data_IF_275787660755
#
_entry.id   IF_275787660755
#
_cell.length_a   1.000
_cell.length_b   1.000
_cell.length_c   1.000
_cell.angle_alpha   90.00
_cell.angle_beta   90.00
_cell.angle_gamma   90.00
#
_symmetry.space_group_name_H-M   'P 1'
#
loop_
_entity.id
_entity.type
_entity.pdbx_description
1 polymer ?
#
# COMPACT_ATOMS: atom_id res chain seq x y z
N UNK A 1 -6.96 -45.00 -44.62
CA UNK A 1 -8.08 -44.42 -43.41
C UNK A 1 -7.58 -44.24 -42.45
N UNK A 2 -7.20 -43.37 -41.74
CA UNK A 2 -7.39 -41.91 -41.34
C UNK A 2 -8.66 -42.09 -40.01
N UNK A 3 -7.68 -42.10 -38.49
CA UNK A 3 -8.12 -41.33 -37.94
C UNK A 3 -7.34 -41.78 -36.33
N UNK A 4 -5.88 -41.38 -36.53
CA UNK A 4 -5.40 -39.93 -35.73
C UNK A 4 -6.53 -40.09 -34.39
N UNK A 5 -6.01 -40.87 -32.62
CA UNK A 5 -6.69 -40.17 -31.50
C UNK A 5 -5.36 -39.28 -31.13
N UNK A 6 -6.30 -37.76 -31.28
CA UNK A 6 -5.55 -36.95 -31.07
C UNK A 6 -5.72 -36.63 -29.33
N UNK A 7 -5.00 -36.81 -28.46
CA UNK A 7 -4.82 -36.50 -26.88
C UNK A 7 -4.50 -34.67 -26.92
N UNK A 8 -5.37 -33.79 -26.79
CA UNK A 8 -5.77 -32.52 -26.77
C UNK A 8 -5.62 -32.23 -25.31
N UNK A 9 -4.07 -31.85 -24.70
CA UNK A 9 -3.84 -31.52 -23.79
C UNK A 9 -4.18 -30.14 -23.83
N UNK A 10 -4.41 -29.57 -23.31
CA UNK A 10 -5.22 -28.27 -22.96
C UNK A 10 -4.26 -27.86 -21.79
N UNK A 11 -3.14 -27.35 -21.92
CA UNK A 11 -2.50 -26.56 -21.05
C UNK A 11 -3.06 -25.31 -21.00
N UNK A 12 -4.59 -24.62 -20.10
CA UNK A 12 -4.48 -23.71 -19.75
C UNK A 12 -3.53 -23.10 -19.08
N UNK A 13 -2.88 -21.80 -20.00
CA UNK A 13 -1.61 -20.84 -19.44
C UNK A 13 -2.94 -19.74 -18.63
N UNK A 14 -3.26 -20.44 -17.27
CA UNK A 14 -3.63 -19.28 -16.71
C UNK A 14 -2.65 -17.91 -16.46
N UNK A 15 -2.76 -17.21 -17.30
CA UNK A 15 -2.45 -16.19 -17.05
C UNK A 15 -3.35 -15.49 -16.11
N UNK A 16 -1.98 -14.77 -15.16
CA UNK A 16 -2.05 -14.32 -14.36
C UNK A 16 -2.97 -12.85 -14.24
N UNK A 17 -4.43 -13.20 -14.19
CA UNK A 17 -5.06 -11.84 -13.96
C UNK A 17 -4.55 -11.03 -12.93
N UNK A 18 -3.67 -10.17 -13.70
CA UNK A 18 -2.65 -9.00 -12.24
C UNK A 18 -3.57 -8.00 -12.27
N UNK A 19 -4.32 -8.08 -11.22
CA UNK A 19 -5.33 -6.98 -10.57
C UNK A 19 -3.83 -6.04 -9.72
N UNK A 20 -4.20 -4.99 -10.79
CA UNK A 20 -3.13 -3.64 -9.64
C UNK A 20 -3.39 -3.58 -8.62
N UNK A 21 -2.04 -2.68 -7.80
CA UNK A 21 -2.57 -2.92 -6.23
C UNK A 21 -2.67 -1.19 -6.69
N UNK A 22 -3.85 -0.76 -5.32
CA UNK A 22 -4.26 0.33 -5.04
C UNK A 22 -2.70 1.23 -3.82
N UNK A 23 -2.62 2.12 -3.98
CA UNK A 23 -2.19 2.91 -3.09
C UNK A 23 -2.30 4.16 -3.18
N UNK A 24 -1.81 4.86 -1.61
CA UNK A 24 -1.88 5.79 -0.91
C UNK A 24 -0.72 6.73 -0.60
N UNK A 25 -0.39 7.86 -1.01
CA UNK A 25 0.83 8.37 -0.78
C UNK A 25 0.31 10.28 0.00
N UNK A 26 1.74 10.42 0.35
CA UNK A 26 1.25 12.41 0.71
C UNK A 26 2.65 12.53 -0.01
N UNK A 27 2.74 14.09 -0.13
CA UNK A 27 3.79 14.85 -0.56
C UNK A 27 4.58 15.22 0.27
N UNK A 28 4.56 14.89 1.84
CA UNK A 28 5.53 15.10 3.02
C UNK A 28 5.68 14.44 3.60
N UNK A 29 6.19 13.39 4.84
CA UNK A 29 6.38 12.71 5.80
C UNK A 29 5.62 13.84 7.15
N UNK A 30 6.38 14.95 7.40
CA UNK A 30 6.28 15.95 8.04
C UNK A 30 5.56 17.17 7.74
N UNK A 31 4.18 18.12 8.44
CA UNK A 31 4.06 18.96 8.52
C UNK A 31 3.86 20.13 9.32
N UNK A 32 3.72 21.79 9.33
CA UNK A 32 3.00 22.28 10.23
C UNK A 32 1.56 21.76 10.43
N UNK A 33 0.88 22.11 11.81
CA UNK A 33 -0.04 22.44 12.57
C UNK A 33 -0.90 23.31 11.49
N UNK A 34 -2.04 23.29 10.96
CA UNK A 34 -2.81 24.03 10.50
C UNK A 34 -2.30 24.14 8.66
N UNK A 35 -1.34 23.71 8.17
CA UNK A 35 -1.36 23.80 6.70
C UNK A 35 -1.83 21.98 6.32
N UNK A 36 -1.41 22.51 4.61
CA UNK A 36 -2.22 21.13 4.12
C UNK A 36 -1.23 20.33 3.44
N UNK A 37 -1.87 19.02 3.55
CA UNK A 37 -1.00 17.76 3.14
C UNK A 37 -1.75 17.67 1.75
N UNK A 38 -0.65 17.70 0.65
CA UNK A 38 -1.64 16.63 -0.32
C UNK A 38 -1.25 15.49 -0.79
N UNK A 39 -2.15 14.66 -0.77
CA UNK A 39 -2.90 13.17 -0.85
C UNK A 39 -3.22 12.34 -2.24
N UNK A 40 -2.44 11.69 -2.88
CA UNK A 40 -2.53 10.73 -4.12
C UNK A 40 -3.20 9.59 -3.73
N UNK A 41 -4.26 9.20 -4.64
CA UNK A 41 -4.44 8.05 -4.29
C UNK A 41 -4.30 7.44 -6.05
N UNK A 42 -4.03 6.15 -6.50
CA UNK A 42 -3.29 5.66 -7.34
C UNK A 42 -3.47 4.59 -7.41
N UNK A 43 -3.34 3.70 -8.65
CA UNK A 43 -3.80 2.18 -9.38
C UNK A 43 -2.36 2.06 -10.33
N UNK A 44 -1.89 1.23 -9.75
CA UNK A 44 -0.81 0.26 -10.52
C UNK A 44 -0.07 -0.71 -10.24
N UNK A 45 1.00 -0.26 -10.26
CA UNK A 45 2.21 -1.99 -9.52
C UNK A 45 2.23 -2.82 -11.04
N UNK A 46 2.40 -2.47 -12.45
CA UNK A 46 2.12 -3.17 -12.88
C UNK A 46 2.91 -3.96 -13.57
N UNK A 47 4.35 -3.20 -14.06
CA UNK A 47 5.68 -4.16 -14.25
C UNK A 47 6.12 -5.06 -13.31
N UNK A 48 6.90 -6.33 -14.00
CA UNK A 48 7.80 -7.48 -13.33
C UNK A 48 6.83 -8.03 -12.25
N UNK A 49 5.74 -8.47 -12.17
CA UNK A 49 4.78 -8.79 -11.16
C UNK A 49 4.88 -7.97 -10.03
N UNK A 50 3.92 -6.50 -10.15
CA UNK A 50 3.94 -5.63 -8.82
C UNK A 50 5.18 -5.27 -8.22
N UNK A 51 6.06 -4.79 -8.39
CA UNK A 51 7.63 -4.40 -8.57
C UNK A 51 8.50 -3.35 -8.78
N UNK A 52 7.49 -2.31 -9.34
CA UNK A 52 7.74 -0.67 -9.52
C UNK A 52 6.37 0.37 -8.82
N UNK A 53 6.31 1.29 -9.41
CA UNK A 53 5.45 2.69 -9.04
C UNK A 53 4.84 3.17 -10.35
N UNK A 54 4.87 2.02 -11.58
CA UNK A 54 3.97 2.71 -12.90
C UNK A 54 2.95 2.02 -12.60
N UNK A 55 2.04 3.68 -13.25
CA UNK A 55 0.40 3.79 -12.69
C UNK A 55 0.23 2.53 -13.98
N UNK A 56 -1.11 2.05 -13.43
CA UNK A 56 -1.70 1.43 -14.54
C UNK A 56 -3.17 1.34 -14.48
N UNK A 57 -4.07 1.79 -14.76
CA UNK A 57 -5.54 2.71 -14.70
C UNK A 57 -5.42 3.62 -13.94
N UNK A 58 -6.93 3.69 -12.91
CA UNK A 58 -7.60 4.16 -12.08
C UNK A 58 -8.14 4.01 -11.10
N UNK A 59 -8.09 4.30 -9.55
CA UNK A 59 -8.88 3.58 -8.89
C UNK A 59 -10.73 4.18 -9.10
N UNK A 60 -10.89 3.27 -8.58
CA UNK A 60 -12.25 3.83 -8.57
C UNK A 60 -13.28 4.06 -7.23
N UNK A 61 -14.00 5.61 -7.12
CA UNK A 61 -13.45 6.08 -5.83
C UNK A 61 -15.44 5.51 -5.15
N UNK A 62 -16.28 5.36 -6.07
CA UNK A 62 -17.63 4.43 -6.25
C UNK A 62 -17.56 2.99 -5.24
N UNK A 63 -16.27 2.33 -5.19
CA UNK A 63 -16.09 0.99 -4.86
C UNK A 63 -14.79 1.14 -3.77
N UNK A 64 -14.69 2.27 -3.44
CA UNK A 64 -13.05 2.66 -2.69
C UNK A 64 -13.64 3.14 -1.42
N UNK A 65 -13.47 3.02 0.33
CA UNK A 65 -13.00 3.98 0.89
C UNK A 65 -11.54 4.64 1.04
N UNK A 66 -11.55 6.15 1.41
CA UNK A 66 -10.63 6.76 2.08
C UNK A 66 -10.29 7.88 2.67
N UNK A 67 -9.75 7.35 3.54
CA UNK A 67 -9.90 8.36 4.74
C UNK A 67 -8.81 8.75 5.44
N UNK A 68 -8.82 10.04 6.32
CA UNK A 68 -7.46 10.33 7.15
C UNK A 68 -8.26 10.40 8.56
N UNK A 69 -7.31 9.76 9.16
CA UNK A 69 -7.15 9.33 10.92
C UNK A 69 -6.74 10.09 11.64
N UNK A 70 -6.93 10.88 12.43
CA UNK A 70 -6.39 12.29 13.06
C UNK A 70 -5.66 11.20 14.33
N UNK A 71 -4.84 12.05 15.05
CA UNK A 71 -3.86 11.48 16.14
C UNK A 71 -5.19 11.20 17.24
N UNK A 72 -6.37 11.90 17.60
CA UNK A 72 -7.23 11.89 18.30
C UNK A 72 -8.41 10.76 17.77
N UNK A 73 -7.87 10.03 16.84
CA UNK A 73 -9.10 9.16 16.48
C UNK A 73 -9.91 9.43 15.21
N UNK A 74 -10.64 10.86 15.25
CA UNK A 74 -11.06 11.21 14.22
C UNK A 74 -10.91 10.69 13.22
N UNK A 75 -11.63 9.98 11.91
CA UNK A 75 -12.33 10.04 11.12
C UNK A 75 -12.33 10.84 10.09
N UNK A 76 -11.69 11.10 8.59
CA UNK A 76 -12.03 12.24 7.88
C UNK A 76 -12.52 11.26 6.49
N UNK A 77 -13.28 11.52 6.09
CA UNK A 77 -13.53 10.62 4.85
C UNK A 77 -13.37 11.90 3.55
N UNK A 78 -12.89 11.42 2.05
CA UNK A 78 -11.71 11.96 1.45
C UNK A 78 -12.43 11.95 0.25
N UNK A 79 -13.80 10.86 -0.09
CA UNK A 79 -13.84 10.61 -1.22
C UNK A 79 -14.73 11.39 -1.94
N UNK A 80 -15.70 11.96 -1.50
CA UNK A 80 -15.99 13.00 -1.94
C UNK A 80 -15.26 14.53 -2.39
N UNK A 81 -14.30 14.67 -1.80
CA UNK A 81 -12.74 15.47 -2.18
C UNK A 81 -11.99 15.25 -3.05
N UNK A 82 -12.23 14.55 -4.11
CA UNK A 82 -11.03 13.68 -4.69
C UNK A 82 -11.15 14.77 -6.09
N UNK A 83 -9.96 15.29 -6.19
CA UNK A 83 -9.99 15.63 -8.00
C UNK A 83 -8.86 14.43 -8.87
N UNK A 84 -9.67 14.60 -9.91
CA UNK A 84 -9.22 13.55 -10.97
C UNK A 84 -7.96 14.18 -11.72
N UNK A 85 -6.59 14.10 -11.45
CA UNK A 85 -5.67 14.57 -12.40
C UNK A 85 -5.31 13.81 -13.43
N UNK A 86 -6.13 12.74 -14.22
CA UNK A 86 -6.21 12.11 -15.03
C UNK A 86 -6.15 12.86 -16.50
N UNK A 87 -6.13 12.69 -17.90
CA UNK A 87 -6.32 13.36 -19.07
C UNK A 87 -7.08 12.43 -19.54
N UNK A 88 -6.94 11.35 -19.54
CA UNK A 88 -8.79 10.67 -19.88
C UNK A 88 -9.10 9.76 -19.00
N UNK A 89 -10.02 9.36 -18.36
CA UNK A 89 -11.22 8.31 -17.53
C UNK A 89 -10.61 7.63 -17.15
N UNK A 90 -9.42 6.85 -17.72
CA UNK A 90 -8.80 5.58 -17.08
C UNK A 90 -7.44 5.55 -17.07
N UNK A 91 -6.64 6.92 -17.06
CA UNK A 91 -5.38 7.31 -17.13
C UNK A 91 -5.11 8.23 -15.40
N UNK A 92 -4.40 8.18 -14.94
CA UNK A 92 -3.69 9.26 -14.17
C UNK A 92 -4.08 8.44 -12.44
N UNK A 93 -4.44 9.28 -11.63
CA UNK A 93 -4.92 9.47 -10.67
C UNK A 93 -5.51 10.60 -10.05
N UNK A 94 -6.21 10.39 -8.67
CA UNK A 94 -6.55 11.26 -8.06
C UNK A 94 -5.97 12.21 -6.64
N UNK A 95 -6.18 12.97 -6.43
CA UNK A 95 -5.50 13.88 -5.54
C UNK A 95 -6.96 14.53 -4.53
N UNK A 96 -5.95 14.78 -3.37
CA UNK A 96 -6.86 15.89 -2.22
C UNK A 96 -5.92 16.48 -1.93
N UNK A 97 -6.82 17.58 -0.82
CA UNK A 97 -5.86 17.91 -0.07
C UNK A 97 -6.32 17.95 1.31
N UNK A 98 -5.69 17.94 2.76
CA UNK A 98 -6.16 17.45 4.05
C UNK A 98 -5.38 18.84 4.56
N UNK A 99 -6.33 19.48 5.30
CA UNK A 99 -5.29 20.58 6.51
C UNK A 99 -5.52 19.90 7.66
N UNK A 100 -4.21 20.07 8.03
CA UNK A 100 -4.05 19.49 9.68
C UNK A 100 -4.78 20.03 10.30
N UNK A 101 -4.99 19.91 11.67
CA UNK A 101 -5.51 20.54 12.85
C UNK A 101 -4.82 19.93 14.43
N UNK A 102 -4.67 18.77 14.85
CA UNK A 102 -4.19 18.52 15.94
C UNK A 102 -2.56 17.89 15.37
N UNK A 103 -1.38 18.16 16.66
CA UNK A 103 -0.16 17.74 16.47
C UNK A 103 -0.26 15.97 16.76
N UNK A 104 0.81 15.44 15.95
CA UNK A 104 0.68 13.83 16.07
C UNK A 104 0.64 13.11 15.21
N UNK A 105 0.47 11.81 14.56
CA UNK A 105 0.47 11.08 13.66
C UNK A 105 -0.64 11.53 13.12
N UNK A 106 -0.52 11.08 11.62
CA UNK A 106 -1.92 11.48 10.89
C UNK A 106 -1.55 9.63 10.29
N UNK A 107 -2.77 9.03 10.02
CA UNK A 107 -2.78 7.66 9.17
C UNK A 107 -3.82 7.52 8.34
N UNK A 108 -3.17 7.82 6.66
CA UNK A 108 -4.38 7.68 5.52
C UNK A 108 -4.74 5.97 5.83
N UNK A 109 -5.61 5.57 5.20
CA UNK A 109 -6.25 4.73 5.37
C UNK A 109 -6.88 4.65 3.88
N UNK A 110 -7.07 3.32 3.11
CA UNK A 110 -8.10 3.19 2.32
C UNK A 110 -8.37 1.62 2.02
N UNK A 111 -9.62 1.32 1.66
CA UNK A 111 -10.10 0.24 1.22
C UNK A 111 -10.76 0.16 0.08
N UNK A 112 -10.64 -1.05 -0.87
CA UNK A 112 -11.78 -1.42 -1.60
C UNK A 112 -12.25 -2.86 -1.83
N UNK A 113 -13.13 -3.20 -2.41
CA UNK A 113 -13.93 -4.64 -2.39
C UNK A 113 -14.58 -4.76 -3.94
N UNK A 114 -14.52 -5.31 -4.53
CA UNK A 114 -15.04 -5.26 -6.10
C UNK A 114 -14.68 -6.60 -6.51
N UNK A 115 -15.81 -7.09 -7.53
CA UNK A 115 -15.03 -8.21 -8.25
C UNK A 115 -15.13 -7.80 -9.89
N UNK A 116 -14.14 -8.04 -10.15
CA UNK A 116 -12.99 -7.34 -11.55
C UNK A 116 -14.12 -8.13 -12.81
N UNK A 117 -14.13 -6.74 -13.43
CA UNK A 117 -14.98 -6.88 -14.64
C UNK A 117 -14.49 -7.58 -16.19
N UNK A 118 -12.90 -8.35 -16.06
CA UNK A 118 -12.60 -9.39 -16.91
C UNK A 118 -12.34 -10.23 -16.28
N UNK A 119 -12.67 -10.41 -15.04
CA UNK A 119 -12.39 -12.30 -15.02
C UNK A 119 -13.54 -12.52 -13.11
N UNK A 120 -13.68 -13.59 -13.05
CA UNK A 120 -14.35 -14.19 -12.02
C UNK A 120 -13.89 -14.11 -10.89
N UNK A 121 -13.20 -13.07 -10.92
CA UNK A 121 -12.13 -12.16 -9.21
C UNK A 121 -12.84 -11.51 -8.64
N UNK A 122 -12.61 -11.74 -7.11
CA UNK A 122 -13.07 -10.83 -6.27
C UNK A 122 -11.66 -10.17 -6.09
N UNK A 123 -11.54 -8.75 -5.92
CA UNK A 123 -10.25 -8.12 -5.69
C UNK A 123 -10.48 -7.13 -4.44
N UNK A 124 -10.07 -7.96 -3.40
CA UNK A 124 -10.15 -7.08 -1.86
C UNK A 124 -8.46 -6.04 -1.46
N UNK A 125 -8.41 -4.79 -1.78
CA UNK A 125 -7.02 -4.32 -1.82
C UNK A 125 -7.41 -3.58 -0.60
N UNK A 126 -6.36 -3.02 0.36
CA UNK A 126 -6.24 -2.27 1.48
C UNK A 126 -4.88 -1.34 0.92
N UNK A 127 -4.81 0.09 2.07
CA UNK A 127 -3.57 0.82 1.73
C UNK A 127 -3.35 1.97 2.54
N UNK A 128 -2.27 2.10 3.34
CA UNK A 128 -1.55 3.32 3.85
C UNK A 128 -0.87 3.96 4.03
N UNK A 129 -0.72 4.98 4.38
CA UNK A 129 -0.01 5.88 4.16
C UNK A 129 0.34 6.71 6.10
N UNK A 130 1.40 6.90 6.42
CA UNK A 130 1.74 8.19 7.56
C UNK A 130 2.06 9.58 7.42
N UNK A 131 1.50 10.47 8.05
CA UNK A 131 2.55 11.58 8.28
C UNK A 131 2.47 12.32 9.76
N UNK A 132 3.33 13.14 10.07
CA UNK A 132 3.20 13.93 11.41
C UNK A 132 3.15 15.52 11.39
N UNK A 133 1.89 16.43 12.12
CA UNK A 133 1.55 17.31 11.78
C UNK A 133 2.54 18.00 13.51
N UNK A 134 3.28 18.78 12.86
CA UNK A 134 4.09 19.75 14.28
C UNK A 134 3.93 21.02 14.38
N UNK A 135 3.47 21.22 15.61
CA UNK A 135 4.02 22.83 16.33
C UNK A 135 4.82 23.48 15.58
N UNK A 136 6.17 22.88 15.37
CA UNK A 136 7.60 23.13 14.88
C UNK A 136 8.07 22.53 14.17
N UNK A 137 8.82 22.48 13.00
CA UNK A 137 9.76 21.93 11.67
C UNK A 137 10.87 21.91 12.41
N UNK A 138 11.65 22.73 13.56
CA UNK A 138 12.71 22.75 14.07
C UNK A 138 13.31 22.02 15.45
N UNK A 139 11.88 21.41 15.85
CA UNK A 139 11.94 20.42 17.10
C UNK A 139 10.76 19.30 17.06
N UNK A 140 10.55 18.29 16.14
CA UNK A 140 9.85 16.97 16.05
C UNK A 140 9.83 16.34 16.84
N UNK A 141 8.98 15.60 17.46
CA UNK A 141 8.87 14.45 18.29
C UNK A 141 9.17 13.42 17.81
N UNK A 142 10.26 12.63 18.42
CA UNK A 142 9.96 11.29 17.93
C UNK A 142 9.21 10.05 18.50
N UNK A 143 8.24 10.64 19.18
CA UNK A 143 7.52 9.92 20.32
C UNK A 143 5.79 10.18 19.24
N UNK A 144 5.45 9.88 18.41
CA UNK A 144 3.81 10.14 17.50
C UNK A 144 3.84 8.84 17.67
N UNK A 145 2.65 8.36 18.35
CA UNK A 145 1.69 7.00 18.48
C UNK A 145 0.74 6.46 17.92
N UNK A 146 0.23 5.81 17.46
CA UNK A 146 -0.66 5.63 16.77
C UNK A 146 -1.10 4.86 15.46
N UNK A 147 0.24 4.58 14.79
CA UNK A 147 1.23 4.23 14.27
C UNK A 147 0.50 2.48 13.25
N UNK A 148 0.50 1.81 14.90
CA UNK A 148 0.15 0.91 15.32
C UNK A 148 -1.08 0.11 14.82
N UNK A 149 -1.88 0.83 15.36
CA UNK A 149 -3.49 0.75 14.80
C UNK A 149 -3.98 0.02 13.78
N UNK A 150 -4.81 -1.13 14.07
CA UNK A 150 -5.02 -2.59 13.28
C UNK A 150 -6.77 -1.50 13.00
N UNK A 151 -6.85 -1.82 11.55
CA UNK A 151 -8.04 -1.10 10.94
C UNK A 151 -8.55 -2.62 10.70
N UNK A 152 -8.57 -3.69 11.10
CA UNK A 152 -8.97 -5.13 10.38
C UNK A 152 -9.06 -5.29 8.62
N UNK A 153 -8.72 -3.98 8.11
CA UNK A 153 -8.67 -4.98 6.82
C UNK A 153 -7.99 -6.54 6.53
N UNK A 154 -8.90 -7.42 5.36
CA UNK A 154 -8.57 -8.47 5.06
C UNK A 154 -7.14 -8.69 5.02
N UNK A 155 -6.02 -8.49 4.37
CA UNK A 155 -4.94 -7.83 3.99
C UNK A 155 -4.48 -6.68 4.74
N UNK A 156 -3.08 -6.75 5.60
CA UNK A 156 -2.74 -6.09 6.80
C UNK A 156 -1.84 -5.58 6.47
N UNK A 157 -0.94 -4.35 6.00
CA UNK A 157 -0.11 -4.26 6.42
C UNK A 157 0.65 -3.18 7.59
N UNK A 158 0.85 -3.85 9.11
CA UNK A 158 1.09 -2.89 10.29
C UNK A 158 2.08 -2.74 10.75
N UNK A 159 2.69 -1.17 10.90
CA UNK A 159 4.13 -0.94 11.54
C UNK A 159 3.79 -1.11 12.78
N UNK A 160 4.86 -1.75 13.32
CA UNK A 160 5.37 -2.48 14.44
C UNK A 160 6.61 -1.03 14.99
N UNK A 161 7.01 -0.34 14.09
CA UNK A 161 8.22 0.77 14.40
C UNK A 161 7.43 1.93 13.91
N UNK A 162 7.82 2.91 14.52
CA UNK A 162 7.40 4.17 14.10
C UNK A 162 8.09 4.85 12.74
N UNK A 163 6.69 4.53 11.36
CA UNK A 163 7.07 4.73 9.93
C UNK A 163 7.61 5.99 9.64
N UNK A 164 7.30 7.39 10.80
CA UNK A 164 7.86 8.45 10.45
C UNK A 164 8.72 9.50 11.02
N UNK A 165 8.54 9.28 12.27
CA UNK A 165 9.50 10.06 13.52
C UNK A 165 10.21 8.86 14.46
N UNK A 166 11.45 8.39 14.66
CA UNK A 166 12.76 8.71 13.57
C UNK A 166 12.50 7.60 12.39
N UNK A 167 12.32 8.36 11.49
CA UNK A 167 12.80 7.41 10.06
C UNK A 167 13.66 8.04 9.80
N UNK A 168 14.62 6.99 8.31
CA UNK A 168 16.12 7.88 7.59
C UNK A 168 16.53 6.59 7.06
N UNK A 169 17.66 6.89 6.56
CA UNK A 169 18.61 5.79 6.06
C UNK A 169 18.70 5.11 7.30
N UNK A 170 19.13 3.78 7.30
CA UNK A 170 19.71 2.93 8.30
C UNK A 170 18.72 2.49 9.64
N UNK A 171 17.65 3.44 9.66
CA UNK A 171 16.24 2.89 10.72
C UNK A 171 15.46 1.94 10.51
N UNK A 172 15.25 0.88 10.94
CA UNK A 172 14.56 -0.62 10.67
C UNK A 172 13.26 -0.40 11.10
N UNK A 173 12.46 0.07 9.54
CA UNK A 173 11.24 -0.29 9.88
C UNK A 173 10.55 -1.67 9.73
N UNK A 174 10.42 -1.74 11.02
CA UNK A 174 9.17 -3.68 11.43
C UNK A 174 7.89 -3.47 11.46
N UNK A 175 7.28 -4.57 9.96
CA UNK A 175 6.47 -4.63 9.46
C UNK A 175 5.35 -5.88 9.90
N UNK A 176 4.38 -5.85 10.46
CA UNK A 176 3.19 -7.70 10.70
C UNK A 176 2.40 -7.45 9.29
N UNK A 177 2.66 -8.06 8.89
CA UNK A 177 1.40 -8.61 7.83
C UNK A 177 0.05 -9.26 8.73
N UNK A 178 -1.19 -9.22 8.22
CA UNK A 178 -1.95 -9.73 9.09
C UNK A 178 -3.31 -10.03 8.33
N UNK A 179 -3.31 -11.89 7.77
CA UNK A 179 -4.67 -12.16 7.15
C UNK A 179 -5.91 -12.71 7.66
N UNK A 180 -7.12 -11.50 7.58
CA UNK A 180 -8.12 -11.85 8.24
C UNK A 180 -7.91 -11.71 9.15
N UNK A 181 -6.99 -10.71 10.47
CA UNK A 181 -7.08 -10.84 11.26
C UNK A 181 -6.05 -11.26 12.39
N UNK A 182 -5.28 -12.45 11.47
CA UNK A 182 -3.80 -13.38 11.74
C UNK A 182 -2.71 -13.28 11.60
N UNK A 183 -1.61 -13.35 12.35
CA UNK A 183 -0.44 -13.32 11.41
C UNK A 183 -0.49 -14.42 10.20
N UNK A 184 0.19 -13.43 9.20
CA UNK A 184 0.24 -14.25 8.30
C UNK A 184 1.95 -14.31 7.25
N UNK A 185 2.35 -15.80 7.84
CA UNK A 185 3.80 -16.01 7.76
C UNK A 185 3.80 -16.50 6.33
N UNK A 186 5.76 -16.95 5.72
CA UNK A 186 5.85 -17.31 4.54
C UNK A 186 5.53 -16.54 3.71
N UNK A 187 4.76 -14.94 3.87
CA UNK A 187 4.28 -13.86 3.11
C UNK A 187 5.49 -13.40 2.60
N UNK A 188 5.39 -12.79 0.63
CA UNK A 188 6.29 -11.96 0.43
C UNK A 188 5.91 -10.86 0.91
N UNK A 189 6.30 -10.23 1.21
CA UNK A 189 6.55 -8.63 1.48
C UNK A 189 7.87 -8.04 0.80
N UNK A 190 7.30 -6.73 -0.11
CA UNK A 190 8.41 -6.16 -1.08
C UNK A 190 8.32 -5.08 -0.69
N UNK A 191 9.61 -4.23 -0.97
CA UNK A 191 10.13 -2.67 -0.21
C UNK A 191 10.11 -1.80 -1.49
N UNK A 192 9.62 -1.68 -2.77
CA UNK A 192 9.75 -1.11 -3.87
C UNK A 192 10.16 0.50 -3.63
N UNK A 193 11.51 1.03 -3.80
CA UNK A 193 11.78 2.22 -4.33
C UNK A 193 11.50 3.10 -4.85
N UNK A 194 11.05 4.13 -4.70
CA UNK A 194 10.16 4.84 -6.10
C UNK A 194 11.47 5.18 -7.38
N UNK A 195 10.64 5.21 -8.62
CA UNK A 195 12.11 4.92 -9.28
C UNK A 195 12.72 3.95 -10.16
N UNK A 196 12.41 2.63 -9.14
CA UNK A 196 13.38 0.89 -8.93
C UNK A 196 12.37 0.16 -9.75
N UNK A 197 12.38 -1.00 -10.61
CA UNK A 197 12.09 -1.79 -10.78
C UNK A 197 12.40 -2.93 -10.36
N UNK A 198 12.36 -3.79 -9.70
CA UNK A 198 12.96 -4.98 -8.49
C UNK A 198 12.71 -6.10 -9.58
N UNK A 199 14.35 -6.67 -9.42
CA UNK A 199 14.41 -8.12 -10.28
C UNK A 199 13.36 -9.00 -10.11
N UNK A 200 13.17 -9.57 -11.12
CA UNK A 200 12.12 -10.64 -11.25
C UNK A 200 11.89 -12.21 -10.23
N UNK A 201 11.36 -12.42 -10.42
CA UNK A 201 11.08 -13.97 -9.34
C UNK A 201 10.80 -13.07 -7.80
N UNK A 202 12.28 -13.05 -7.16
CA UNK A 202 12.34 -12.54 -5.95
C UNK A 202 13.56 -11.90 -6.02
N UNK A 203 13.71 -10.80 -5.09
CA UNK A 203 15.07 -9.60 -4.91
C UNK A 203 15.20 -9.38 -3.57
N UNK A 204 16.39 -10.35 -3.20
CA UNK A 204 16.65 -9.87 -1.69
C UNK A 204 17.13 -9.17 -1.32
N UNK A 205 17.19 -8.17 -1.98
CA UNK A 205 17.52 -6.45 -1.31
C UNK A 205 16.50 -5.93 -1.22
N UNK A 206 15.42 -6.27 -1.26
CA UNK A 206 13.72 -5.27 -1.32
C UNK A 206 12.70 -5.99 -0.75
N UNK A 207 13.00 -7.41 -0.90
CA UNK A 207 12.18 -8.73 -0.34
C UNK A 207 12.25 -9.57 0.27
N UNK A 208 11.46 -9.65 1.33
CA UNK A 208 11.65 -10.70 2.33
C UNK A 208 9.94 -11.56 2.27
N UNK A 209 10.33 -12.70 3.31
CA UNK A 209 9.43 -13.63 3.86
C UNK A 209 9.02 -13.39 5.25
N UNK A 210 7.54 -12.80 5.41
CA UNK A 210 7.29 -12.94 6.94
C UNK A 210 7.31 -13.96 7.41
N UNK A 211 8.00 -13.69 9.23
CA UNK A 211 8.16 -14.98 10.13
C UNK A 211 7.35 -15.53 10.34
N UNK A 212 6.99 -16.60 11.47
CA UNK A 212 6.12 -17.22 12.09
C UNK A 212 5.16 -16.16 12.68
N UNK A 213 5.41 -15.07 13.34
CA UNK A 213 4.68 -13.87 13.56
C UNK A 213 4.60 -12.74 12.68
N UNK A 214 4.41 -13.24 11.40
CA UNK A 214 3.85 -12.32 10.26
C UNK A 214 4.86 -11.48 10.23
N UNK A 215 6.04 -11.04 10.79
CA UNK A 215 7.10 -9.54 10.46
C UNK A 215 8.01 -10.18 9.57
N UNK A 216 8.82 -8.82 9.05
CA UNK A 216 9.29 -8.44 8.09
C UNK A 216 10.42 -7.10 8.62
N UNK A 217 11.33 -7.06 8.74
CA UNK A 217 12.13 -6.05 9.19
C UNK A 217 13.07 -5.19 7.62
N UNK A 218 13.10 -4.56 7.77
CA UNK A 218 13.40 -3.31 6.23
C UNK A 218 14.31 -2.04 7.24
N UNK A 219 15.29 -2.24 5.93
CA UNK A 219 16.57 -0.64 6.52
C UNK A 219 16.53 0.28 5.58
N UNK A 220 15.74 1.02 5.32
CA UNK A 220 15.76 2.07 4.07
C UNK A 220 17.62 2.16 3.52
N UNK A 221 17.94 2.38 2.91
CA UNK A 221 19.31 2.37 2.18
C UNK A 221 19.26 4.46 2.24
N UNK A 222 18.75 4.81 1.57
CA UNK A 222 18.72 6.31 1.28
C UNK A 222 17.19 6.64 2.11
N UNK A 223 16.90 8.27 1.66
CA UNK A 223 15.80 8.74 1.23
C UNK A 223 15.18 8.62 0.09
N UNK A 224 14.33 8.04 -0.30
CA UNK A 224 12.99 7.78 -1.27
C UNK A 224 11.56 7.71 -0.47
N UNK A 225 10.56 7.93 -1.40
CA UNK A 225 9.29 6.90 -1.35
C UNK A 225 9.21 5.37 -1.49
N UNK A 226 9.15 4.50 -0.35
CA UNK A 226 8.76 2.94 -0.57
C UNK A 226 7.63 2.70 -0.69
N UNK A 227 6.98 1.95 -1.51
CA UNK A 227 5.86 1.46 -1.88
C UNK A 227 5.96 -0.10 -1.46
N UNK A 228 5.34 -0.53 -0.21
CA UNK A 228 5.52 -1.91 0.64
C UNK A 228 4.31 -2.58 -0.10
N UNK A 229 4.63 -3.49 -0.36
CA UNK A 229 3.49 -4.59 -1.22
C UNK A 229 3.29 -5.90 -0.59
N UNK A 230 2.12 -6.72 -0.12
CA UNK A 230 2.01 -7.66 0.53
C UNK A 230 1.07 -8.01 -0.61
N UNK A 231 0.94 -9.54 -0.95
CA UNK A 231 -0.75 -10.22 -1.67
C UNK A 231 -0.93 -11.99 -1.25
N UNK A 232 -1.78 -11.94 -0.91
CA UNK A 232 -2.65 -12.92 -0.59
C UNK A 232 -3.54 -13.45 -1.81
N UNK A 233 -3.76 -14.98 -2.12
CA UNK A 233 -5.10 -15.84 -2.79
C UNK A 233 -5.02 -16.34 -2.38
N UNK A 234 -6.84 -16.74 -2.65
CA UNK A 234 -7.74 -17.43 -1.78
C UNK A 234 -8.51 -17.89 -2.96
N UNK A 235 -7.99 -19.29 -3.46
CA UNK A 235 -8.13 -19.68 -5.06
C UNK A 235 -9.89 -20.46 -4.57
N UNK A 236 -9.77 -20.92 -3.36
CA UNK A 236 -11.75 -21.65 -3.44
C UNK A 236 -12.13 -20.46 -2.50
N UNK A 237 -11.78 -19.23 -2.45
CA UNK A 237 -12.79 -18.25 -1.73
C UNK A 237 -14.13 -17.59 -2.69
N UNK A 238 -15.00 -18.08 -3.28
CA UNK A 238 -15.85 -18.03 -4.31
C UNK A 238 -17.40 -17.49 -3.78
N UNK A 239 -17.85 -16.98 -4.39
CA UNK A 239 -19.03 -15.98 -4.25
C UNK A 239 -20.34 -15.63 -5.48
N UNK A 240 -20.80 -14.90 -5.40
CA UNK A 240 -21.66 -14.32 -6.32
C UNK A 240 -20.70 -13.66 -7.40
N UNK A 241 -20.66 -13.61 -8.63
CA UNK A 241 -19.98 -13.64 -9.48
C UNK A 241 -18.37 -13.85 -9.78
N UNK A 242 -17.97 -14.28 -8.45
CA UNK A 242 -16.57 -14.91 -8.67
C UNK A 242 -15.88 -16.54 -8.27
N UNK A 243 -15.08 -16.76 -9.04
CA UNK A 243 -14.24 -18.07 -8.61
C UNK A 243 -13.21 -17.98 -7.32
N UNK A 244 -12.74 -16.97 -6.96
CA UNK A 244 -11.75 -16.70 -6.23
C UNK A 244 -11.29 -15.18 -5.86
N UNK A 245 -10.60 -15.32 -4.64
CA UNK A 245 -10.11 -14.12 -4.02
C UNK A 245 -9.08 -13.29 -4.12
N UNK A 246 -8.78 -12.30 -4.44
CA UNK A 246 -7.36 -12.17 -4.27
C UNK A 246 -7.47 -10.64 -3.35
N UNK A 247 -6.33 -11.04 -2.44
CA UNK A 247 -6.33 -9.59 -1.26
C UNK A 247 -4.82 -9.30 -2.00
N UNK A 248 -4.85 -7.70 -2.07
CA UNK A 248 -3.57 -6.88 -1.55
C UNK A 248 -3.80 -6.04 -0.70
N UNK A 249 -2.14 -5.37 -0.15
CA UNK A 249 -2.03 -4.38 1.19
C UNK A 249 -0.76 -3.60 0.71
N UNK A 250 -0.91 -2.37 0.80
CA UNK A 250 0.24 -1.16 0.23
C UNK A 250 0.18 -0.58 1.66
N UNK A 251 1.99 -0.07 1.95
CA UNK A 251 1.94 0.86 2.83
C UNK A 251 2.85 1.59 2.08
N UNK A 252 2.66 2.92 1.50
CA UNK A 252 3.50 3.83 0.94
C UNK A 252 4.68 4.87 2.39
N UNK A 253 5.54 4.79 2.77
CA UNK A 253 6.45 5.75 3.33
C UNK A 253 7.31 6.35 2.73
N UNK A 254 7.21 7.78 3.09
CA UNK A 254 8.27 8.83 2.62
C UNK A 254 9.49 8.29 4.06
N UNK A 255 10.28 8.05 3.60
CA UNK A 255 11.93 7.78 4.23
C UNK A 255 12.87 9.42 3.59
N UNK A 256 13.04 10.16 4.84
CA UNK A 256 13.81 11.39 4.06
C UNK A 256 14.83 10.66 4.42
N UNK A 257 16.12 11.76 3.47
CA UNK A 257 17.76 11.66 3.39
C UNK A 257 18.19 11.81 4.92
N UNK A 258 17.76 12.44 5.67
CA UNK A 258 17.87 13.14 6.78
C UNK A 258 16.91 13.06 7.89
N UNK A 259 17.06 12.16 9.13
CA UNK A 259 15.85 12.08 9.94
C UNK A 259 15.24 13.29 10.25
N UNK A 260 14.03 14.18 10.50
CA UNK A 260 13.85 15.03 10.31
C UNK A 260 13.44 15.22 12.02
N UNK A 261 13.84 14.59 12.80
CA UNK A 261 13.70 14.67 14.62
C UNK A 261 15.21 14.72 15.01
N UNK A 262 16.09 13.89 14.31
CA UNK A 262 17.49 13.80 14.88
C UNK A 262 18.52 14.35 13.60
N UNK A 263 18.29 15.07 12.54
CA UNK A 263 19.43 15.59 12.10
C UNK A 263 20.28 14.89 11.40
N UNK A 264 20.49 13.42 11.72
CA UNK A 264 21.33 12.40 11.15
C UNK A 264 20.59 11.53 9.80
#
# INVERSE_FOLDING_TARGET
MKSLLLQLVILGMAGTALAHDTWVETNTNVVRVGDAVHISFKLGNHGNDHRDFKLAGKPKPETSTLSVIAPDGSEYDLISTLIDEGYTPGEGFFSTRFKTGEPGLYMLAHRSDAVVSYAPKRSVKSAKTFFVASKSLDTISQENPGFDRILNHELELIPRSNPVTPMGPGQTLDLELRFKGKPLSEARVSFIPRGVTLKPEFDPEYEQQTDSAGRVQFEPKGGNVYLIVAHHEEPDEAGEGFTSTKYSATLTLFVPEICPCCGE
#
